data_IF_042779042720
#
_entry.id   IF_042779042720
#
_cell.length_a   1.000
_cell.length_b   1.000
_cell.length_c   1.000
_cell.angle_alpha   90.00
_cell.angle_beta   90.00
_cell.angle_gamma   90.00
#
_symmetry.space_group_name_H-M   'P 1'
#
loop_
_entity.id
_entity.type
_entity.pdbx_description
1 polymer ?
#
# COMPACT_ATOMS: atom_id res chain seq x y z
N UNK A 1 23.97 -12.05 -4.50
CA UNK A 1 23.12 -11.00 -4.65
C UNK A 1 22.45 -11.01 -5.74
N UNK A 2 21.07 -11.11 -5.32
CA UNK A 2 19.82 -10.61 -6.89
C UNK A 2 18.96 -9.51 -6.34
N UNK A 3 19.26 -8.75 -7.41
CA UNK A 3 18.91 -7.28 -7.51
C UNK A 3 17.78 -7.83 -8.13
N UNK A 4 16.33 -7.52 -7.39
CA UNK A 4 14.87 -7.55 -8.22
C UNK A 4 14.35 -5.88 -8.23
N UNK A 5 13.77 -5.90 -9.64
CA UNK A 5 13.54 -4.53 -9.70
C UNK A 5 11.69 -4.79 -9.16
N UNK A 6 12.04 -4.56 -7.39
CA UNK A 6 10.44 -4.34 -6.92
C UNK A 6 9.91 -3.47 -7.87
N UNK A 7 8.48 -3.64 -8.12
CA UNK A 7 7.13 -2.49 -8.48
C UNK A 7 6.66 -2.77 -6.94
N UNK A 8 6.92 -1.73 -6.74
CA UNK A 8 5.56 -1.68 -4.77
C UNK A 8 4.63 -0.26 -5.40
N UNK A 9 3.61 -0.84 -4.88
CA UNK A 9 2.46 -0.07 -4.98
C UNK A 9 2.03 0.12 -2.77
N UNK A 10 1.89 1.61 -2.98
CA UNK A 10 2.07 1.87 -1.07
C UNK A 10 0.08 2.32 -1.75
N UNK A 11 -0.13 1.35 -0.36
CA UNK A 11 -1.85 1.60 -0.18
C UNK A 11 -2.63 2.70 0.70
N UNK A 12 -3.23 3.24 0.59
CA UNK A 12 -3.61 4.11 1.44
C UNK A 12 -5.22 3.71 1.42
N UNK A 13 -5.85 2.66 0.81
CA UNK A 13 -7.46 2.19 1.26
C UNK A 13 -8.44 3.12 0.40
N UNK A 14 -7.55 3.75 -0.44
CA UNK A 14 -8.77 4.81 -1.33
C UNK A 14 -8.30 4.15 -3.03
N UNK A 15 -9.25 4.54 -3.42
CA UNK A 15 -9.17 3.85 -5.15
C UNK A 15 -8.04 4.62 -6.04
N UNK A 16 -7.17 4.44 -6.50
CA UNK A 16 -5.79 5.26 -7.08
C UNK A 16 -5.49 4.40 -8.25
N UNK A 17 -5.27 5.41 -9.27
CA UNK A 17 -4.54 5.15 -10.81
C UNK A 17 -3.29 5.70 -11.06
N UNK A 18 -2.73 4.52 -11.07
CA UNK A 18 -1.22 4.67 -11.74
C UNK A 18 -1.06 5.03 -13.22
N UNK A 19 -0.21 5.76 -14.14
CA UNK A 19 0.52 5.07 -15.44
C UNK A 19 1.14 3.69 -15.87
N UNK A 20 0.77 3.54 -16.32
CA UNK A 20 1.90 1.83 -17.28
C UNK A 20 2.46 2.11 -18.64
N UNK A 21 3.37 2.06 -18.52
CA UNK A 21 3.87 2.10 -20.36
C UNK A 21 4.49 0.28 -20.18
N UNK A 22 4.23 0.11 -21.69
CA UNK A 22 4.56 -1.28 -22.06
C UNK A 22 5.80 -1.42 -23.24
N UNK A 23 6.66 -1.67 -23.07
CA UNK A 23 7.29 -1.44 -24.20
C UNK A 23 7.79 -2.87 -24.64
N UNK A 24 8.14 -2.96 -26.30
CA UNK A 24 8.88 -3.77 -27.25
C UNK A 24 9.87 -3.64 -27.47
N UNK A 25 10.53 -5.07 -27.49
CA UNK A 25 11.90 -4.55 -28.39
C UNK A 25 12.20 -5.71 -29.54
N UNK A 26 12.70 -5.27 -30.90
CA UNK A 26 12.67 -5.37 -32.08
C UNK A 26 13.33 -6.15 -32.34
N UNK A 27 13.72 -7.15 -33.19
CA UNK A 27 14.89 -7.67 -33.91
C UNK A 27 16.38 -7.23 -34.04
N UNK A 28 15.95 -5.82 -34.54
CA UNK A 28 17.15 -4.83 -34.23
C UNK A 28 17.46 -4.06 -33.04
N UNK A 29 17.47 -4.79 -31.86
CA UNK A 29 17.39 -4.09 -30.38
C UNK A 29 16.93 -2.45 -30.35
N UNK A 30 15.67 -2.03 -30.90
CA UNK A 30 15.23 -1.36 -30.64
C UNK A 30 13.92 -1.16 -29.60
N UNK A 31 13.91 -0.41 -28.92
CA UNK A 31 12.92 -0.32 -27.37
C UNK A 31 11.81 0.82 -28.22
N UNK A 32 10.50 -0.31 -28.12
CA UNK A 32 9.58 0.58 -29.26
C UNK A 32 8.60 0.75 -27.81
N UNK A 33 7.94 2.00 -27.73
CA UNK A 33 6.31 2.06 -26.97
C UNK A 33 5.24 1.40 -27.58
N UNK A 34 4.71 0.61 -27.11
CA UNK A 34 3.42 -0.49 -27.38
C UNK A 34 2.34 -0.40 -27.06
N UNK A 35 2.34 0.92 -25.65
CA UNK A 35 1.26 0.38 -24.67
C UNK A 35 -0.06 0.62 -25.26
N UNK A 36 -0.01 1.78 -26.04
CA UNK A 36 -1.46 1.56 -27.07
C UNK A 36 -1.92 0.07 -28.43
N UNK A 37 -1.38 -0.51 -28.21
CA UNK A 37 -0.89 -1.55 -29.32
C UNK A 37 -1.20 -3.26 -28.79
N UNK A 38 -0.91 -2.92 -27.37
CA UNK A 38 -0.59 -4.46 -26.38
C UNK A 38 -1.91 -4.25 -25.38
N UNK A 39 -2.75 -5.66 -25.39
CA UNK A 39 -3.66 -5.22 -23.94
C UNK A 39 -3.11 -5.66 -22.66
N UNK A 40 -4.11 -5.78 -21.83
CA UNK A 40 -3.09 -5.63 -20.38
C UNK A 40 -3.83 -6.20 -19.47
N UNK A 41 -3.76 -7.49 -18.79
CA UNK A 41 -4.50 -8.00 -17.78
C UNK A 41 -3.96 -7.93 -16.24
N UNK A 42 -5.12 -8.35 -15.40
CA UNK A 42 -4.29 -8.40 -14.22
C UNK A 42 -4.85 -10.07 -13.60
N UNK A 43 -4.07 -10.43 -12.39
CA UNK A 43 -4.34 -11.51 -11.77
C UNK A 43 -5.66 -11.82 -10.68
N UNK A 44 -6.08 -10.16 -10.69
CA UNK A 44 -7.31 -10.05 -9.45
C UNK A 44 -7.89 -9.24 -9.73
N UNK A 45 -9.04 -8.90 -10.91
CA UNK A 45 -9.56 -7.67 -10.96
C UNK A 45 -10.68 -6.91 -9.86
N UNK A 46 -10.32 -7.64 -8.82
CA UNK A 46 -11.25 -7.39 -7.60
C UNK A 46 -10.23 -6.08 -6.90
N UNK A 47 -9.12 -5.99 -6.89
CA UNK A 47 -7.95 -5.39 -6.74
C UNK A 47 -7.60 -4.91 -7.72
N UNK A 48 -6.90 -4.76 -8.40
CA UNK A 48 -6.57 -4.18 -9.35
C UNK A 48 -6.60 -4.64 -11.04
N UNK A 49 -7.15 -3.09 -11.82
CA UNK A 49 -7.29 -3.82 -13.18
C UNK A 49 -7.14 -2.66 -14.25
N UNK A 50 -6.82 -3.19 -15.60
CA UNK A 50 -6.72 -2.22 -16.83
C UNK A 50 -8.16 -2.11 -17.01
N UNK A 51 -8.52 -0.99 -17.36
CA UNK A 51 -10.16 -0.53 -17.61
C UNK A 51 -9.87 -0.87 -19.17
N UNK A 52 -10.81 -1.50 -19.74
CA UNK A 52 -10.77 -2.47 -21.15
C UNK A 52 -9.48 -3.07 -21.82
N UNK A 53 -8.67 -3.79 -21.15
CA UNK A 53 -7.87 -4.08 -21.13
C UNK A 53 -6.80 -3.06 -21.78
N UNK A 54 -6.99 -1.71 -21.81
CA UNK A 54 -6.14 -0.46 -21.64
C UNK A 54 -4.51 -0.36 -20.90
N UNK A 55 -3.55 -0.97 -21.75
CA UNK A 55 -2.51 -0.94 -20.73
C UNK A 55 -2.38 0.62 -20.32
N UNK A 56 -2.80 1.88 -20.62
CA UNK A 56 -2.26 3.02 -19.96
C UNK A 56 -2.56 3.47 -18.45
N UNK A 57 -2.97 2.84 -18.14
CA UNK A 57 -3.65 3.08 -16.70
C UNK A 57 -4.03 1.58 -15.77
N UNK A 58 -3.28 1.96 -14.62
CA UNK A 58 -3.44 0.30 -14.00
C UNK A 58 -4.21 1.33 -12.45
N UNK A 59 -5.90 0.62 -12.50
CA UNK A 59 -6.88 1.04 -11.37
C UNK A 59 -5.92 0.30 -10.20
N UNK A 60 -6.87 0.85 -8.64
CA UNK A 60 -6.69 0.06 -8.01
C UNK A 60 -7.79 0.38 -7.05
N UNK A 61 -8.79 -0.90 -6.33
CA UNK A 61 -9.85 -0.62 -6.12
C UNK A 61 -9.90 0.06 -4.26
N UNK A 62 -8.59 -0.03 -3.78
CA UNK A 62 -8.56 0.07 -2.35
C UNK A 62 -9.39 -0.83 -1.32
N UNK A 63 -9.69 -1.82 -1.64
CA UNK A 63 -10.24 -2.78 -0.89
C UNK A 63 -8.81 -4.00 -0.44
N UNK A 64 -7.83 -3.50 -0.86
CA UNK A 64 -6.43 -3.85 -0.63
C UNK A 64 -5.96 -4.13 1.00
N UNK A 65 -6.68 -4.27 1.93
CA UNK A 65 -6.79 -4.14 2.94
C UNK A 65 -5.52 -4.83 3.49
N UNK A 66 -5.37 -6.17 3.26
CA UNK A 66 -4.41 -7.10 4.09
C UNK A 66 -2.94 -7.21 3.11
N UNK A 67 -2.85 -6.18 2.24
CA UNK A 67 -1.79 -6.35 1.02
C UNK A 67 -2.46 -7.51 0.18
N UNK A 68 -1.40 -7.47 -0.77
CA UNK A 68 -1.03 -9.07 -1.76
C UNK A 68 -0.43 -9.38 -2.57
N UNK A 69 0.43 -10.85 -1.72
CA UNK A 69 1.87 -11.24 -2.28
C UNK A 69 2.12 -11.57 -3.69
N UNK A 70 2.19 -10.51 -4.42
CA UNK A 70 2.34 -10.63 -5.89
C UNK A 70 1.71 -10.87 -6.73
N UNK A 71 0.67 -9.84 -7.08
CA UNK A 71 -0.35 -9.66 -8.10
C UNK A 71 0.36 -9.54 -9.39
N UNK A 72 -0.16 -10.94 -10.76
CA UNK A 72 0.52 -10.80 -11.65
C UNK A 72 0.04 -9.73 -12.96
N UNK A 73 0.88 -8.94 -13.35
CA UNK A 73 0.43 -8.54 -14.52
C UNK A 73 0.73 -8.83 -15.87
N UNK A 74 0.00 -8.81 -16.87
CA UNK A 74 0.32 -9.75 -18.19
C UNK A 74 0.04 -8.56 -19.31
N UNK A 75 0.71 -8.71 -20.39
CA UNK A 75 0.89 -7.85 -21.36
C UNK A 75 0.69 -8.70 -22.21
N UNK A 76 -0.17 -8.69 -23.39
CA UNK A 76 0.11 -9.10 -24.87
C UNK A 76 0.06 -8.37 -26.25
N UNK A 77 0.46 -8.99 -26.90
CA UNK A 77 0.55 -7.84 -28.34
C UNK A 77 0.83 -9.48 -29.23
N UNK A 78 0.02 -9.82 -30.64
CA UNK A 78 0.58 -10.33 -31.67
C UNK A 78 0.74 -11.90 -30.76
N UNK A 79 0.05 -12.27 -29.86
CA UNK A 79 0.61 -13.82 -29.66
C UNK A 79 1.48 -13.99 -29.07
N UNK A 80 2.55 -12.85 -28.18
CA UNK A 80 3.84 -13.03 -27.22
C UNK A 80 2.92 -12.66 -26.48
N UNK A 81 3.43 -13.05 -24.94
CA UNK A 81 2.99 -12.36 -23.47
C UNK A 81 4.00 -12.22 -22.78
N UNK A 82 4.07 -11.16 -22.12
CA UNK A 82 5.25 -10.66 -20.68
C UNK A 82 4.38 -10.44 -19.83
N UNK A 83 4.71 -10.86 -18.86
CA UNK A 83 4.57 -10.80 -17.15
C UNK A 83 5.11 -10.32 -16.54
N UNK A 84 4.63 -9.46 -15.41
CA UNK A 84 5.31 -8.51 -14.46
C UNK A 84 4.79 -9.55 -12.84
N UNK A 85 5.22 -9.48 -11.98
CA UNK A 85 4.46 -9.21 -10.43
C UNK A 85 5.02 -7.94 -9.88
N UNK A 86 3.86 -7.34 -9.46
CA UNK A 86 3.35 -6.53 -8.96
C UNK A 86 3.22 -7.15 -7.05
N UNK A 87 3.99 -6.08 -6.14
CA UNK A 87 3.74 -6.37 -5.05
C UNK A 87 2.70 -5.52 -4.43
N UNK A 88 1.90 -5.69 -3.66
CA UNK A 88 0.80 -4.31 -3.43
C UNK A 88 1.13 -4.41 -1.56
N UNK A 89 0.90 -3.48 -1.17
CA UNK A 89 1.38 -3.63 0.16
C UNK A 89 0.62 -2.55 0.91
N UNK A 90 -0.33 -2.67 2.04
CA UNK A 90 -0.74 -2.40 3.24
C UNK A 90 -0.19 -1.70 4.23
N UNK A 91 0.25 -0.40 4.45
CA UNK A 91 0.87 -0.09 5.54
C UNK A 91 -0.32 0.14 6.76
N UNK A 92 0.17 -1.53 8.26
CA UNK A 92 -0.64 -1.72 9.37
C UNK A 92 -0.05 -0.56 9.92
N UNK A 93 -0.75 0.16 10.42
CA UNK A 93 -0.67 0.94 11.62
C UNK A 93 -0.26 0.61 12.95
N UNK A 94 1.38 0.84 13.59
CA UNK A 94 1.30 0.40 15.07
C UNK A 94 0.11 -0.05 16.00
N UNK A 95 0.16 -0.66 16.69
CA UNK A 95 -0.87 -1.24 17.86
C UNK A 95 -0.23 -0.36 18.93
N UNK A 96 -1.09 0.83 18.80
CA UNK A 96 -0.80 1.79 20.34
C UNK A 96 -1.49 0.86 21.39
N UNK A 97 -0.43 0.55 22.24
CA UNK A 97 -1.32 0.32 23.73
C UNK A 97 -1.11 1.51 24.68
N UNK A 98 -2.20 2.29 25.05
CA UNK A 98 -2.63 3.20 25.93
C UNK A 98 -2.08 2.36 27.28
N UNK A 99 -1.22 2.86 28.35
CA UNK A 99 -1.07 2.82 29.69
C UNK A 99 -1.78 4.39 30.29
N UNK A 100 -2.45 3.88 31.10
CA UNK A 100 -2.84 4.97 31.75
C UNK A 100 -2.19 4.64 33.56
N UNK A 101 -1.44 5.11 33.66
CA UNK A 101 -1.07 5.44 35.01
C UNK A 101 -2.16 6.28 35.78
N UNK A 102 -3.12 5.62 36.89
CA UNK A 102 -3.51 6.60 37.86
C UNK A 102 -2.13 6.67 38.93
N UNK A 103 -1.84 8.05 38.90
CA UNK A 103 -0.93 8.44 40.14
C UNK A 103 -2.13 8.49 41.46
N UNK A 104 -2.66 7.83 42.13
CA UNK A 104 -3.07 7.69 43.26
C UNK A 104 -1.94 8.15 44.09
N UNK A 105 -1.63 9.33 44.61
CA UNK A 105 -0.84 10.45 45.57
C UNK A 105 -2.18 10.36 46.91
N UNK A 106 -1.86 9.37 47.18
CA UNK A 106 -2.64 9.49 48.54
C UNK A 106 -2.07 10.86 49.27
N UNK A 107 -2.61 11.70 49.48
CA UNK A 107 -2.43 12.84 49.93
C UNK A 107 -3.91 12.92 51.13
N UNK A 108 -3.78 12.45 51.98
CA UNK A 108 -4.83 12.68 53.10
C UNK A 108 -5.18 14.35 53.32
N UNK A 109 -5.82 14.80 52.70
CA UNK A 109 -6.12 16.55 53.56
C UNK A 109 -7.60 16.92 52.92
N UNK A 110 -8.20 17.17 53.64
CA UNK A 110 -9.27 17.51 53.76
C UNK A 110 -10.07 18.41 53.51
N UNK A 111 -11.80 18.55 52.85
CA UNK A 111 -12.64 19.32 52.33
C UNK A 111 -12.76 19.65 50.76
N UNK A 112 -13.77 19.65 50.51
CA UNK A 112 -14.79 20.20 49.45
C UNK A 112 -13.80 20.60 48.15
N UNK A 113 -13.92 19.79 47.02
CA UNK A 113 -13.68 20.45 45.78
C UNK A 113 -15.14 19.42 44.78
N UNK A 114 -15.76 19.48 43.89
CA UNK A 114 -16.33 18.90 42.70
C UNK A 114 -15.49 18.05 42.11
N UNK A 115 -14.94 17.15 42.12
CA UNK A 115 -13.80 16.64 41.86
C UNK A 115 -14.43 16.12 40.46
N UNK A 116 -14.59 16.49 39.51
CA UNK A 116 -14.35 16.23 37.90
C UNK A 116 -13.02 15.09 37.97
N UNK A 117 -13.04 14.60 37.65
CA UNK A 117 -11.65 13.68 37.18
C UNK A 117 -11.17 13.81 36.00
N UNK A 118 -10.45 14.92 35.71
CA UNK A 118 -10.11 15.25 34.55
C UNK A 118 -8.23 14.50 34.53
N UNK A 119 -8.67 13.75 33.81
CA UNK A 119 -7.86 12.51 33.03
C UNK A 119 -6.80 13.23 32.03
N UNK A 120 -5.85 13.91 32.19
CA UNK A 120 -4.44 14.28 31.68
C UNK A 120 -4.17 13.31 30.70
N UNK A 121 -4.00 13.67 29.56
CA UNK A 121 -3.53 12.56 28.40
C UNK A 121 -2.32 13.66 28.49
N UNK A 122 -1.28 12.63 28.97
CA UNK A 122 0.02 13.02 28.58
C UNK A 122 0.16 12.53 27.06
N UNK A 123 0.73 13.40 25.77
CA UNK A 123 1.18 12.69 24.64
C UNK A 123 3.05 11.85 25.01
N UNK A 124 2.45 10.21 24.63
CA UNK A 124 3.56 9.48 24.50
C UNK A 124 4.72 10.22 23.26
N UNK A 125 5.98 10.27 23.82
CA UNK A 125 6.93 10.73 23.00
C UNK A 125 7.41 9.35 21.98
N UNK A 126 6.29 9.45 20.74
CA UNK A 126 6.40 8.04 19.92
C UNK A 126 8.36 7.98 18.98
N UNK A 127 8.87 7.15 19.64
CA UNK A 127 10.24 6.25 18.67
C UNK A 127 9.79 5.53 17.51
N UNK A 128 10.13 5.87 16.26
CA UNK A 128 9.97 5.08 15.60
C UNK A 128 11.29 4.37 15.41
N UNK A 129 10.92 2.54 16.02
CA UNK A 129 11.79 1.33 15.92
C UNK A 129 11.64 1.00 14.77
N UNK A 130 12.89 1.23 13.55
CA UNK A 130 13.01 0.50 12.81
C UNK A 130 12.94 -1.25 12.92
N UNK A 131 11.94 -1.92 12.85
CA UNK A 131 12.08 -3.47 12.45
C UNK A 131 13.39 -3.94 11.63
N UNK A 132 14.52 -4.90 12.50
CA UNK A 132 15.43 -5.36 12.05
C UNK A 132 15.26 -6.78 11.23
#
# INVERSE_FOLDING_TARGET
MTSALVNLAVLTGQPTIYPVWVYGLTHDLKLIDITNKATCHTGDDAVIHFAQDICSKLGFSGAELDGSPGLPLVAKMDGRSASATLLVWYPKSPSLKLIVESSSTNSYDSMNQDSSNHITIKRLATEIVAAQ
#
